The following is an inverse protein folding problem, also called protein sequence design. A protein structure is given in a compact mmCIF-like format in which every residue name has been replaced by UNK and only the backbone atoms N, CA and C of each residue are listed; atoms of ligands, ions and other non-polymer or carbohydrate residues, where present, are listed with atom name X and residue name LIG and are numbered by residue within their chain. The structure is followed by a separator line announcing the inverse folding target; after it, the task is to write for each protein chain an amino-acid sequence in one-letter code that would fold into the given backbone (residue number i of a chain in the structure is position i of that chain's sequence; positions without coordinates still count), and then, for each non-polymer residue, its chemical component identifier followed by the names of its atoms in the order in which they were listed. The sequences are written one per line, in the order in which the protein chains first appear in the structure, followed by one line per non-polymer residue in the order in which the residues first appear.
data_IF_339718951009
#
_entry.id   IF_339718951009
#
_cell.length_a   1.000
_cell.length_b   1.000
_cell.length_c   1.000
_cell.angle_alpha   90.00
_cell.angle_beta   90.00
_cell.angle_gamma   90.00
#
_symmetry.space_group_name_H-M   'P 1'
#
loop_
_entity.id
_entity.type
_entity.pdbx_description
1 polymer ?
#
# COMPACT_ATOMS: atom_id res chain seq x y z
N UNK A 1 38.76 -60.82 -6.20
CA UNK A 1 37.94 -59.54 -6.68
C UNK A 1 36.82 -59.62 -5.55
N UNK A 2 36.95 -58.77 -4.87
CA UNK A 2 35.88 -58.75 -3.59
C UNK A 2 34.98 -57.51 -3.56
N UNK A 3 33.82 -57.92 -4.41
CA UNK A 3 33.07 -56.64 -4.30
C UNK A 3 32.35 -56.35 -2.64
N UNK A 4 32.93 -55.62 -1.68
CA UNK A 4 32.26 -55.11 -0.87
C UNK A 4 31.46 -53.70 -1.52
N UNK A 5 30.07 -54.27 -1.36
CA UNK A 5 29.05 -53.70 -1.25
C UNK A 5 28.49 -52.66 -0.20
N UNK A 6 28.62 -51.63 -0.15
CA UNK A 6 28.75 -50.42 1.34
C UNK A 6 26.91 -50.42 0.95
N UNK A 7 26.48 -50.91 2.51
CA UNK A 7 25.03 -50.60 2.35
C UNK A 7 24.37 -49.40 2.95
N UNK A 8 24.35 -48.35 2.74
CA UNK A 8 23.93 -47.98 3.22
C UNK A 8 22.90 -47.75 4.44
N UNK A 9 23.39 -47.45 5.55
CA UNK A 9 22.01 -47.98 6.56
C UNK A 9 20.73 -46.26 6.95
N UNK A 10 19.96 -46.42 6.12
CA UNK A 10 18.64 -45.82 6.26
C UNK A 10 18.06 -45.51 7.73
N UNK A 11 18.52 -46.28 8.46
CA UNK A 11 17.41 -46.08 9.70
C UNK A 11 17.84 -44.79 10.57
N UNK A 12 19.05 -44.33 10.41
CA UNK A 12 19.51 -43.45 11.91
C UNK A 12 19.14 -41.95 10.67
N UNK A 13 18.56 -41.96 9.17
CA UNK A 13 18.68 -40.56 8.51
C UNK A 13 17.37 -40.12 8.72
N UNK A 14 15.90 -40.89 9.73
CA UNK A 14 14.99 -40.51 9.36
C UNK A 14 14.53 -40.23 11.10
N UNK A 15 15.44 -41.25 12.01
CA UNK A 15 15.49 -40.75 13.45
C UNK A 15 16.47 -39.29 13.90
N UNK A 16 17.17 -38.86 12.88
CA UNK A 16 17.91 -37.75 13.07
C UNK A 16 17.21 -36.54 13.10
N UNK A 17 16.62 -36.80 11.56
CA UNK A 17 15.80 -35.54 10.84
C UNK A 17 14.78 -35.60 12.10
N UNK A 18 13.68 -36.06 12.42
CA UNK A 18 12.55 -35.88 13.36
C UNK A 18 13.11 -35.07 14.61
N UNK A 19 13.83 -35.46 15.57
CA UNK A 19 14.87 -34.65 16.05
C UNK A 19 14.86 -32.89 16.12
N UNK A 20 15.36 -32.57 14.97
CA UNK A 20 15.44 -31.35 14.44
C UNK A 20 13.96 -30.79 13.70
N UNK A 21 12.91 -31.58 13.06
CA UNK A 21 11.35 -30.88 13.15
C UNK A 21 10.86 -30.74 14.00
N UNK A 22 11.07 -31.78 14.98
CA UNK A 22 10.46 -31.10 16.48
C UNK A 22 10.94 -30.04 17.27
N UNK A 23 12.39 -29.79 17.02
CA UNK A 23 12.52 -28.64 17.95
C UNK A 23 12.53 -28.07 17.31
N UNK A 24 12.30 -27.53 15.73
CA UNK A 24 12.14 -26.37 14.68
C UNK A 24 10.33 -26.01 15.11
N UNK A 25 9.85 -27.11 15.62
CA UNK A 25 8.05 -26.91 15.83
C UNK A 25 8.01 -26.31 17.32
N UNK A 26 9.03 -26.61 17.83
CA UNK A 26 8.75 -25.82 19.68
C UNK A 26 9.61 -24.77 19.47
N UNK A 27 10.08 -24.60 18.96
CA UNK A 27 10.91 -22.78 19.01
C UNK A 27 9.92 -22.07 18.17
N UNK A 28 9.00 -22.20 17.03
CA UNK A 28 8.18 -21.54 16.32
C UNK A 28 7.30 -21.78 17.02
N UNK A 29 6.76 -22.44 18.10
CA UNK A 29 5.82 -22.06 18.92
C UNK A 29 5.76 -20.64 20.34
N UNK A 30 7.14 -21.00 20.50
CA UNK A 30 7.47 -20.35 21.42
C UNK A 30 7.67 -18.79 21.30
N UNK A 31 8.15 -18.31 19.86
CA UNK A 31 8.27 -16.90 18.92
C UNK A 31 6.50 -16.62 18.71
N UNK A 32 5.69 -17.95 18.57
CA UNK A 32 4.44 -17.33 18.34
C UNK A 32 3.99 -16.72 20.01
N UNK A 33 4.03 -17.73 20.88
CA UNK A 33 3.87 -16.92 22.03
C UNK A 33 4.14 -15.94 22.41
N UNK A 34 5.56 -15.51 22.37
CA UNK A 34 6.19 -14.39 22.85
C UNK A 34 6.27 -13.19 21.94
N UNK A 35 5.42 -13.78 20.58
CA UNK A 35 4.82 -12.26 19.97
C UNK A 35 3.39 -12.07 20.49
N UNK A 36 2.52 -12.66 20.95
CA UNK A 36 1.12 -12.52 21.10
C UNK A 36 1.14 -12.08 22.83
N UNK A 37 2.31 -12.37 23.59
CA UNK A 37 2.83 -11.45 24.53
C UNK A 37 2.84 -10.38 24.52
N UNK A 38 3.72 -10.26 24.04
CA UNK A 38 4.32 -8.69 23.44
C UNK A 38 3.27 -7.42 22.93
N UNK A 39 2.25 -8.10 22.21
CA UNK A 39 1.32 -7.29 21.76
C UNK A 39 0.00 -6.73 22.94
N UNK A 40 0.03 -7.11 24.27
CA UNK A 40 -0.72 -7.03 25.37
C UNK A 40 0.00 -5.29 25.67
N UNK A 41 -1.01 -4.28 25.59
CA UNK A 41 -0.59 -2.85 26.20
C UNK A 41 -0.17 -2.85 27.30
N UNK A 42 0.96 -1.49 27.46
CA UNK A 42 1.42 -1.69 28.91
C UNK A 42 0.47 -0.79 29.17
N UNK A 43 0.64 -0.79 30.58
CA UNK A 43 -0.59 -0.41 31.91
C UNK A 43 -0.26 1.09 31.71
N UNK A 44 -1.39 1.85 31.74
CA UNK A 44 -1.71 3.22 31.52
C UNK A 44 -1.12 3.55 33.12
N UNK A 45 0.12 4.60 33.21
CA UNK A 45 0.41 5.17 34.67
C UNK A 45 -0.18 6.29 34.69
N UNK A 46 -1.41 6.55 35.69
CA UNK A 46 -2.39 7.64 36.15
C UNK A 46 -1.33 8.59 37.19
N UNK A 47 -0.69 9.44 36.87
CA UNK A 47 -0.08 10.14 37.91
C UNK A 47 -1.37 11.52 37.63
N UNK A 48 -1.85 11.28 39.00
CA UNK A 48 -2.80 12.31 39.62
C UNK A 48 -1.40 13.85 40.25
N UNK A 49 -1.61 14.82 39.81
CA UNK A 49 -0.90 16.01 39.74
C UNK A 49 -1.19 17.64 39.36
N UNK A 50 -2.04 17.78 39.83
CA UNK A 50 -1.99 19.29 40.54
C UNK A 50 -2.16 20.41 39.10
N UNK A 51 -3.19 21.11 39.90
CA UNK A 51 -3.65 22.93 39.72
C UNK A 51 -2.52 23.64 39.89
N UNK A 52 -3.11 24.80 38.50
CA UNK A 52 -2.45 25.95 38.54
C UNK A 52 -3.64 26.79 37.49
N UNK A 53 -4.32 27.55 37.98
CA UNK A 53 -5.05 28.33 37.69
C UNK A 53 -4.01 29.71 36.92
N UNK A 54 -4.17 30.32 35.85
CA UNK A 54 -4.01 31.59 35.44
C UNK A 54 -5.11 31.84 34.72
N UNK A 55 -5.68 33.22 35.11
CA UNK A 55 -6.91 33.95 34.44
C UNK A 55 -5.83 34.83 33.96
N UNK A 56 -6.16 35.24 32.60
CA UNK A 56 -6.22 36.83 31.89
C UNK A 56 -7.43 37.35 31.36
N UNK A 57 -7.43 38.39 31.75
CA UNK A 57 -8.57 38.93 31.79
C UNK A 57 -8.49 39.88 30.39
N UNK A 58 -9.42 40.00 29.29
CA UNK A 58 -10.07 40.90 28.69
C UNK A 58 -9.34 42.19 28.61
N UNK A 59 -9.51 42.85 27.26
CA UNK A 59 -9.80 44.26 27.36
C UNK A 59 -10.24 44.79 25.51
N UNK A 60 -11.55 44.69 25.86
CA UNK A 60 -12.63 44.87 24.76
C UNK A 60 -11.35 46.37 23.82
N UNK A 61 -11.57 46.52 22.65
CA UNK A 61 -11.25 47.58 21.97
C UNK A 61 -12.35 48.26 20.64
N UNK A 62 -13.36 48.77 20.85
CA UNK A 62 -14.27 49.13 20.15
C UNK A 62 -14.08 49.65 18.70
N UNK A 63 -14.16 49.72 17.69
CA UNK A 63 -13.90 50.58 16.39
C UNK A 63 -15.30 50.13 15.26
N UNK A 64 -16.00 51.06 15.11
CA UNK A 64 -17.02 51.94 14.04
C UNK A 64 -16.91 50.81 12.95
N UNK A 65 -18.28 50.90 12.51
CA UNK A 65 -18.45 50.66 11.00
C UNK A 65 -18.90 51.73 10.62
N UNK A 66 -18.23 51.91 9.28
CA UNK A 66 -19.01 52.86 7.96
C UNK A 66 -20.09 51.91 7.47
N UNK A 67 -21.32 52.84 7.40
CA UNK A 67 -22.54 52.43 6.72
C UNK A 67 -22.05 52.79 5.12
N UNK A 68 -22.22 52.28 4.37
CA UNK A 68 -22.72 52.53 3.34
C UNK A 68 -23.98 52.53 2.60
N UNK A 69 -24.76 53.39 1.86
CA UNK A 69 -26.16 53.39 1.78
C UNK A 69 -26.46 52.08 0.75
N UNK A 70 -27.64 51.96 0.91
CA UNK A 70 -27.70 51.35 -0.30
C UNK A 70 -28.48 51.63 -1.39
N UNK A 71 -28.41 51.47 -2.93
CA UNK A 71 -28.91 52.38 -3.94
C UNK A 71 -29.73 50.86 -4.59
N UNK A 72 -30.78 50.80 -4.56
CA UNK A 72 -31.93 49.91 -5.21
C UNK A 72 -31.49 50.12 -6.92
N UNK A 73 -30.76 49.50 -7.43
CA UNK A 73 -31.22 49.60 -9.01
C UNK A 73 -31.82 48.14 -9.57
N UNK A 74 -33.04 48.30 -9.37
CA UNK A 74 -34.08 47.04 -10.15
C UNK A 74 -33.47 46.60 -11.95
N UNK A 75 -33.36 45.43 -12.06
CA UNK A 75 -33.77 44.82 -13.35
C UNK A 75 -32.98 44.92 -13.98
N UNK A 76 -31.67 44.17 -14.42
CA UNK A 76 -31.89 43.32 -16.00
C UNK A 76 -31.62 41.51 -15.67
N UNK A 77 -32.09 40.93 -16.70
CA UNK A 77 -32.17 39.58 -16.57
C UNK A 77 -31.18 39.28 -17.21
N UNK A 78 -30.00 38.97 -16.76
CA UNK A 78 -28.68 38.35 -17.56
C UNK A 78 -28.72 36.75 -16.93
N UNK A 79 -29.01 35.97 -17.65
CA UNK A 79 -28.65 34.34 -17.31
C UNK A 79 -26.56 34.72 -17.11
N UNK A 80 -26.52 35.34 -16.08
CA UNK A 80 -24.70 34.29 -15.78
C UNK A 80 -24.50 33.06 -15.22
N UNK A 81 -23.79 32.32 -16.21
CA UNK A 81 -23.63 31.13 -16.33
C UNK A 81 -22.32 31.88 -15.46
N UNK A 82 -22.68 31.26 -14.70
CA UNK A 82 -21.45 31.19 -13.06
C UNK A 82 -20.64 30.26 -13.92
N UNK A 83 -19.58 30.67 -14.55
CA UNK A 83 -18.13 29.80 -15.01
C UNK A 83 -17.50 29.20 -14.34
N UNK A 84 -17.53 29.53 -12.62
CA UNK A 84 -16.77 28.54 -11.38
C UNK A 84 -17.74 27.11 -11.22
N UNK A 85 -18.89 27.05 -11.82
CA UNK A 85 -19.96 26.35 -11.33
C UNK A 85 -19.28 24.89 -12.30
N UNK A 86 -19.09 25.26 -13.73
CA UNK A 86 -18.82 24.45 -14.83
C UNK A 86 -17.43 23.90 -14.63
N UNK A 87 -16.63 24.43 -13.65
CA UNK A 87 -15.10 23.99 -14.21
C UNK A 87 -15.28 22.72 -12.90
N UNK A 88 -16.06 23.13 -12.13
CA UNK A 88 -16.13 21.88 -10.53
C UNK A 88 -16.58 20.71 -11.34
N UNK A 89 -17.58 20.40 -12.23
CA UNK A 89 -18.20 19.54 -12.89
C UNK A 89 -17.41 18.72 -14.53
N UNK A 90 -16.86 19.89 -14.58
CA UNK A 90 -16.04 18.94 -15.65
C UNK A 90 -15.21 18.53 -14.92
N UNK A 91 -14.47 19.01 -14.00
CA UNK A 91 -13.28 17.97 -13.06
C UNK A 91 -13.37 17.03 -12.43
N UNK A 92 -14.70 16.90 -11.86
CA UNK A 92 -15.15 15.66 -11.20
C UNK A 92 -15.82 14.74 -12.08
N UNK A 93 -16.02 15.18 -13.61
CA UNK A 93 -16.27 14.32 -14.01
C UNK A 93 -15.02 13.20 -15.41
N UNK A 94 -14.28 14.03 -15.21
CA UNK A 94 -12.78 13.66 -15.41
C UNK A 94 -11.95 12.39 -14.17
N UNK A 95 -12.12 12.91 -13.68
CA UNK A 95 -11.78 12.04 -12.12
C UNK A 95 -12.32 10.83 -12.02
N UNK A 96 -13.70 10.80 -11.66
CA UNK A 96 -14.44 9.61 -12.08
C UNK A 96 -14.35 8.96 -13.52
N UNK A 97 -13.85 9.09 -14.54
CA UNK A 97 -13.72 8.40 -15.63
C UNK A 97 -12.55 8.22 -15.36
N UNK A 98 -11.56 8.67 -14.89
CA UNK A 98 -10.31 8.56 -14.50
C UNK A 98 -10.15 7.21 -13.71
N UNK A 99 -10.70 7.36 -12.56
CA UNK A 99 -11.08 6.15 -11.61
C UNK A 99 -11.68 4.91 -12.27
N UNK A 100 -13.05 4.85 -12.91
CA UNK A 100 -13.68 3.92 -13.33
C UNK A 100 -12.60 3.30 -14.73
N UNK A 101 -11.69 4.14 -15.60
CA UNK A 101 -10.75 3.63 -16.24
C UNK A 101 -9.19 2.63 -15.85
N UNK A 102 -9.17 3.05 -14.88
CA UNK A 102 -7.92 2.73 -14.56
C UNK A 102 -7.85 1.23 -14.24
N UNK A 103 -6.97 0.18 -14.51
CA UNK A 103 -6.57 -0.85 -14.61
C UNK A 103 -5.32 -1.04 -13.07
N UNK A 104 -5.64 -1.18 -12.01
CA UNK A 104 -4.94 -1.58 -10.82
C UNK A 104 -4.52 -3.55 -10.33
N UNK A 105 -3.24 -3.63 -10.78
CA UNK A 105 -3.12 -4.93 -10.14
C UNK A 105 -2.09 -4.84 -9.23
N UNK A 106 -2.49 -6.08 -8.22
CA UNK A 106 -1.79 -6.31 -6.72
C UNK A 106 -1.25 -7.40 -7.10
N UNK A 107 0.24 -8.05 -7.06
CA UNK A 107 0.40 -9.00 -6.92
C UNK A 107 1.15 -9.55 -5.96
N UNK A 108 0.49 -10.59 -5.17
CA UNK A 108 0.59 -11.22 -3.46
C UNK A 108 0.54 -12.10 -3.47
N UNK A 109 1.43 -13.16 -2.97
CA UNK A 109 1.20 -14.50 -2.32
C UNK A 109 0.03 -14.67 -1.68
N UNK A 110 -0.47 -13.70 -0.44
CA UNK A 110 -1.46 -13.57 0.04
C UNK A 110 -2.43 -12.90 -0.14
N UNK A 111 -2.58 -12.75 -2.02
CA UNK A 111 -3.90 -11.71 -2.56
C UNK A 111 -5.73 -11.82 -1.82
N UNK A 112 -5.38 -12.78 -1.18
CA UNK A 112 -7.54 -12.98 -1.32
C UNK A 112 -6.82 -12.50 0.14
N UNK A 113 -6.05 -12.54 1.71
CA UNK A 113 -6.62 -11.65 2.72
C UNK A 113 -6.23 -10.05 2.40
N UNK A 114 -4.99 -9.82 1.40
CA UNK A 114 -4.94 -8.20 1.42
C UNK A 114 -6.31 -7.37 1.38
N UNK A 115 -6.85 -6.53 1.89
CA UNK A 115 -8.18 -6.33 1.73
C UNK A 115 -8.15 -4.50 0.83
N UNK A 116 -6.98 -3.99 0.49
CA UNK A 116 -7.15 -3.00 -0.29
C UNK A 116 -7.06 -2.80 -1.51
N UNK A 117 -7.88 -3.79 -1.92
CA UNK A 117 -7.96 -3.94 -3.68
C UNK A 117 -9.96 -3.80 -3.20
N UNK A 118 -10.78 -4.43 -2.13
CA UNK A 118 -11.78 -3.85 -1.94
C UNK A 118 -11.90 -2.76 -1.60
N UNK A 119 -11.14 -2.02 -0.78
CA UNK A 119 -10.89 -0.29 -0.11
C UNK A 119 -10.79 0.28 -1.39
N UNK A 120 -10.01 -0.26 -2.55
CA UNK A 120 -9.64 0.85 -4.20
C UNK A 120 -11.23 0.49 -4.58
N UNK A 121 -11.86 -0.73 -4.89
CA UNK A 121 -13.11 -0.06 -5.64
C UNK A 121 -14.11 0.60 -4.82
N UNK A 122 -13.97 0.58 -3.58
CA UNK A 122 -15.11 1.08 -3.39
C UNK A 122 -14.32 2.84 -2.92
N UNK A 123 -13.13 3.44 -3.13
CA UNK A 123 -13.10 4.43 -3.78
C UNK A 123 -13.14 5.00 -4.95
N UNK A 124 -13.76 4.16 -6.09
CA UNK A 124 -14.47 4.22 -6.93
C UNK A 124 -13.19 3.61 -8.45
N UNK A 125 -12.11 2.80 -7.64
CA UNK A 125 -11.22 2.29 -8.74
C UNK A 125 -11.21 1.04 -8.84
N UNK A 126 -12.69 1.18 -9.97
CA UNK A 126 -13.33 -0.28 -10.24
C UNK A 126 -12.37 -1.90 -10.68
N UNK A 127 -11.42 -1.12 -11.49
CA UNK A 127 -10.39 -2.29 -12.05
C UNK A 127 -9.29 -2.55 -11.47
N UNK A 128 -9.86 -2.85 -10.61
CA UNK A 128 -8.69 -3.26 -9.37
C UNK A 128 -8.71 -4.52 -9.28
N UNK A 129 -7.48 -5.38 -9.23
CA UNK A 129 -7.56 -6.71 -9.22
C UNK A 129 -6.23 -7.24 -8.50
N UNK A 130 -6.11 -8.56 -7.87
CA UNK A 130 -4.86 -9.05 -7.50
C UNK A 130 -5.27 -10.43 -7.85
N UNK A 131 -3.45 -10.88 -8.37
CA UNK A 131 -3.17 -12.33 -8.50
C UNK A 131 -2.14 -12.68 -7.74
N UNK A 132 -1.41 -13.93 -7.41
CA UNK A 132 -0.83 -14.68 -6.24
C UNK A 132 0.43 -14.64 -6.80
N UNK A 133 0.81 -14.92 -7.84
CA UNK A 133 2.17 -14.03 -8.62
C UNK A 133 2.10 -14.12 -10.18
N UNK A 134 3.44 -13.54 -10.15
CA UNK A 134 3.37 -13.38 -12.18
C UNK A 134 4.86 -14.73 -12.50
N UNK A 135 3.90 -15.71 -13.41
CA UNK A 135 5.35 -16.18 -14.01
C UNK A 135 5.60 -16.20 -15.45
N UNK A 136 4.75 -15.02 -15.84
CA UNK A 136 4.88 -14.50 -17.33
C UNK A 136 5.14 -13.21 -17.61
N UNK A 137 6.04 -12.83 -17.80
CA UNK A 137 6.37 -11.22 -17.74
C UNK A 137 5.21 -10.74 -19.32
N UNK A 138 4.90 -11.51 -19.95
CA UNK A 138 3.68 -11.04 -21.05
C UNK A 138 2.39 -11.81 -20.71
N UNK A 139 1.95 -12.19 -19.28
CA UNK A 139 0.73 -12.69 -19.03
C UNK A 139 -0.31 -11.12 -18.99
N UNK A 140 -1.49 -11.80 -19.82
CA UNK A 140 -2.54 -10.64 -20.26
C UNK A 140 -3.03 -9.81 -18.95
N UNK A 141 -3.17 -10.44 -17.71
CA UNK A 141 -3.10 -9.10 -16.76
C UNK A 141 -2.43 -8.28 -16.45
N UNK A 142 -0.82 -8.42 -17.00
CA UNK A 142 0.29 -7.40 -16.53
C UNK A 142 0.22 -6.39 -17.84
N UNK A 143 -0.09 -7.03 -19.03
CA UNK A 143 -0.20 -6.35 -20.30
C UNK A 143 -1.48 -5.28 -20.34
N UNK A 144 -2.40 -5.66 -19.42
CA UNK A 144 -3.70 -5.00 -19.26
C UNK A 144 -3.89 -4.24 -18.17
N UNK A 145 -2.67 -4.34 -17.24
CA UNK A 145 -2.14 -3.02 -16.64
C UNK A 145 -1.83 -1.76 -15.95
N UNK A 146 -2.12 -0.98 -15.82
CA UNK A 146 -1.65 0.41 -15.98
C UNK A 146 -0.61 0.71 -14.38
N UNK A 147 -1.02 0.66 -13.80
CA UNK A 147 -0.68 0.44 -12.21
C UNK A 147 -0.29 -0.78 -11.78
N UNK A 148 0.70 -1.36 -11.21
CA UNK A 148 1.44 -2.42 -10.81
C UNK A 148 1.79 -2.44 -9.58
N UNK A 149 1.12 -2.74 -8.44
CA UNK A 149 1.63 -3.05 -7.33
C UNK A 149 2.47 -4.26 -6.75
N UNK A 150 3.49 -4.74 -6.66
CA UNK A 150 4.43 -5.90 -6.34
C UNK A 150 4.74 -5.77 -4.44
N UNK A 151 4.78 -7.04 -4.23
CA UNK A 151 4.92 -7.65 -3.17
C UNK A 151 6.43 -8.14 -3.14
N UNK A 152 7.43 -7.41 -2.19
CA UNK A 152 8.84 -7.98 -2.14
C UNK A 152 8.56 -9.35 -2.05
N UNK A 153 8.21 -10.50 -0.87
CA UNK A 153 8.00 -11.53 -0.73
C UNK A 153 7.19 -12.55 -1.03
N UNK A 154 7.48 -13.88 -1.61
CA UNK A 154 6.87 -14.98 -2.23
C UNK A 154 6.07 -14.62 -3.50
N UNK A 155 6.81 -13.81 -4.19
CA UNK A 155 6.56 -13.35 -5.74
C UNK A 155 7.87 -13.25 -6.77
N UNK A 156 7.39 -13.87 -7.87
CA UNK A 156 8.40 -13.86 -8.98
C UNK A 156 9.64 -15.12 -8.29
N UNK A 157 9.09 -15.91 -7.85
CA UNK A 157 9.68 -17.03 -7.69
C UNK A 157 10.68 -18.01 -8.61
N UNK A 158 9.85 -18.24 -9.47
CA UNK A 158 10.27 -18.75 -11.01
C UNK A 158 10.78 -18.42 -11.56
N UNK A 159 11.29 -16.77 -11.22
CA UNK A 159 11.69 -16.01 -12.55
C UNK A 159 13.02 -15.30 -11.80
N UNK A 160 13.08 -14.90 -10.92
CA UNK A 160 14.12 -14.14 -9.90
C UNK A 160 14.67 -14.72 -8.46
N UNK A 161 15.88 -14.82 -8.60
CA UNK A 161 16.45 -15.30 -7.32
C UNK A 161 15.98 -14.12 -5.80
N UNK A 162 16.14 -12.66 -6.33
CA UNK A 162 15.34 -11.83 -5.18
C UNK A 162 13.92 -11.56 -5.77
N UNK A 163 13.23 -12.43 -5.83
CA UNK A 163 11.78 -12.55 -5.64
C UNK A 163 10.70 -11.36 -6.61
N UNK A 164 9.96 -10.84 -5.31
CA UNK A 164 9.45 -9.37 -6.08
C UNK A 164 10.05 -8.30 -6.74
N UNK A 165 11.55 -8.27 -6.03
CA UNK A 165 12.23 -6.89 -6.40
C UNK A 165 12.98 -7.41 -7.67
N UNK A 166 13.44 -8.39 -8.10
CA UNK A 166 13.46 -8.83 -9.63
C UNK A 166 12.35 -8.66 -10.51
N UNK A 167 11.25 -9.03 -10.56
CA UNK A 167 9.77 -8.59 -10.65
C UNK A 167 9.40 -7.16 -11.21
N UNK A 168 9.61 -6.55 -9.85
CA UNK A 168 9.44 -5.51 -10.15
C UNK A 168 10.69 -4.64 -11.00
N UNK A 169 11.43 -4.85 -10.84
CA UNK A 169 12.79 -4.35 -11.66
C UNK A 169 12.40 -4.80 -13.32
N UNK A 170 12.17 -6.08 -13.83
CA UNK A 170 12.05 -6.39 -14.85
C UNK A 170 10.67 -5.89 -15.14
N UNK A 171 9.40 -5.71 -14.93
CA UNK A 171 8.14 -5.47 -15.23
C UNK A 171 8.76 -3.67 -15.37
N UNK A 172 9.36 -3.34 -14.72
CA UNK A 172 9.25 -1.50 -15.03
C UNK A 172 10.63 -1.37 -16.28
N UNK A 173 11.07 -2.19 -16.38
CA UNK A 173 12.34 -1.89 -17.64
C UNK A 173 12.02 -2.15 -19.02
N UNK A 174 10.64 -4.23 -19.51
CA UNK A 174 9.81 -4.17 -19.90
C UNK A 174 8.74 -3.43 -20.50
N UNK A 175 8.36 -2.30 -19.19
CA UNK A 175 6.86 -2.00 -19.47
C UNK A 175 7.16 -0.14 -19.07
N UNK A 176 8.42 0.58 -19.32
CA UNK A 176 8.64 1.57 -19.00
C UNK A 176 7.63 2.83 -18.85
N UNK A 177 6.14 2.64 -19.15
CA UNK A 177 4.53 3.37 -19.25
C UNK A 177 4.52 2.90 -17.77
N UNK A 178 4.09 1.96 -17.96
CA UNK A 178 3.73 1.48 -16.81
C UNK A 178 4.14 1.93 -15.26
N UNK A 179 3.31 2.16 -14.20
CA UNK A 179 3.94 2.58 -13.28
C UNK A 179 3.55 1.17 -12.21
N UNK A 180 5.02 0.70 -12.21
CA UNK A 180 5.46 -0.25 -11.04
C UNK A 180 5.98 0.87 -9.65
N UNK A 181 5.12 -0.47 -8.53
CA UNK A 181 5.74 0.00 -6.93
C UNK A 181 5.89 -1.26 -6.68
N UNK A 182 6.49 -1.38 -5.77
CA UNK A 182 7.33 -1.91 -4.87
C UNK A 182 6.53 -2.20 -3.58
N UNK A 183 5.42 -2.87 -2.67
CA UNK A 183 5.08 -2.50 -1.58
C UNK A 183 5.22 -3.97 -0.81
N UNK A 184 5.80 -3.39 0.53
CA UNK A 184 6.42 -4.58 1.49
C UNK A 184 5.66 -4.44 2.66
N UNK A 185 4.95 -5.58 3.78
CA UNK A 185 5.55 -5.20 5.41
C UNK A 185 6.46 -5.28 5.95
N UNK A 186 7.76 -5.30 5.31
CA UNK A 186 9.24 -5.05 5.68
C UNK A 186 9.51 -4.06 5.52
N UNK A 187 10.32 -3.27 6.30
CA UNK A 187 10.46 -1.74 6.80
C UNK A 187 12.39 -1.45 6.39
N UNK A 188 12.79 -3.39 6.88
CA UNK A 188 13.97 -4.02 6.74
C UNK A 188 14.99 -3.84 6.08
N UNK A 189 14.56 -4.26 4.33
CA UNK A 189 14.74 -4.65 3.72
C UNK A 189 16.11 -3.84 2.74
N UNK A 190 16.75 -4.80 1.97
CA UNK A 190 18.30 -4.12 1.10
C UNK A 190 17.22 -2.97 0.76
N UNK A 191 17.50 -1.65 1.68
CA UNK A 191 17.39 -0.20 0.93
C UNK A 191 18.16 0.11 -0.57
N UNK A 192 19.08 -0.60 -0.16
CA UNK A 192 20.11 -0.32 -1.44
C UNK A 192 19.95 -1.54 -2.88
N UNK A 193 18.94 -2.21 -3.00
CA UNK A 193 18.45 -2.95 -4.25
C UNK A 193 18.18 -2.06 -5.00
N UNK A 194 18.77 -2.54 -6.09
CA UNK A 194 18.41 -2.00 -7.62
C UNK A 194 17.22 -1.34 -8.13
N UNK A 195 16.48 -2.35 -7.68
CA UNK A 195 14.71 -1.98 -7.66
C UNK A 195 14.10 -0.98 -7.27
N UNK A 196 14.38 -0.79 -6.06
CA UNK A 196 13.80 0.51 -5.03
C UNK A 196 14.39 1.87 -6.07
N UNK A 197 15.18 1.73 -6.84
CA UNK A 197 15.26 3.06 -7.76
C UNK A 197 15.08 3.24 -8.82
N UNK A 198 14.22 1.75 -9.94
CA UNK A 198 13.87 1.71 -10.96
C UNK A 198 12.61 2.08 -10.85
N UNK A 199 11.27 1.20 -9.83
CA UNK A 199 10.70 1.58 -9.76
C UNK A 199 9.93 3.05 -9.87
N UNK A 200 8.68 3.50 -9.62
CA UNK A 200 7.99 4.60 -9.74
C UNK A 200 7.70 5.03 -8.51
N UNK A 201 7.73 3.69 -7.20
CA UNK A 201 7.16 4.37 -5.81
C UNK A 201 7.33 2.74 -5.02
N UNK A 202 7.63 2.86 -3.94
CA UNK A 202 7.97 2.73 -2.75
C UNK A 202 7.08 2.25 -1.41
N UNK A 203 5.78 1.72 -1.17
CA UNK A 203 5.09 1.81 0.22
C UNK A 203 4.88 0.86 0.65
N UNK A 204 4.74 0.94 2.00
CA UNK A 204 4.46 -0.38 3.18
C UNK A 204 3.18 -1.02 3.15
N UNK A 205 2.95 -2.27 3.15
CA UNK A 205 1.79 -2.53 3.08
C UNK A 205 1.12 -2.60 4.45
N UNK A 206 1.79 -1.93 5.77
CA UNK A 206 0.98 -1.40 6.78
C UNK A 206 0.31 0.17 6.63
N UNK A 207 0.55 0.47 5.48
CA UNK A 207 0.47 2.15 5.14
C UNK A 207 -1.17 2.12 5.43
N UNK A 208 -1.65 3.39 5.48
CA UNK A 208 -3.11 3.77 5.73
C UNK A 208 -3.68 3.93 4.54
N UNK A 209 -4.99 3.23 4.83
CA UNK A 209 -5.77 3.58 3.28
C UNK A 209 -5.53 4.65 2.02
N UNK A 210 -5.60 5.81 3.14
CA UNK A 210 -5.62 7.05 1.95
C UNK A 210 -4.03 7.24 1.41
N UNK A 211 -2.71 6.58 1.99
CA UNK A 211 -2.05 7.06 1.37
C UNK A 211 -2.05 5.83 -0.15
N UNK A 212 -2.71 4.71 -0.13
CA UNK A 212 -2.85 4.36 -0.84
C UNK A 212 -3.35 4.73 -2.38
N UNK A 213 -4.85 4.93 -1.87
CA UNK A 213 -5.63 6.00 -2.37
C UNK A 213 -4.94 7.52 -3.33
N UNK A 214 -4.08 8.09 -2.40
CA UNK A 214 -3.46 9.31 -3.02
C UNK A 214 -2.56 8.78 -3.86
N UNK A 215 -1.66 7.41 -3.46
CA UNK A 215 -0.70 7.25 -4.78
C UNK A 215 -1.19 7.02 -5.52
N UNK A 216 -1.97 6.26 -5.94
CA UNK A 216 -2.59 5.78 -7.05
C UNK A 216 -3.05 6.67 -7.80
N UNK A 217 -4.14 8.12 -7.40
CA UNK A 217 -4.39 8.92 -7.72
C UNK A 217 -3.47 10.48 -8.49
N UNK A 218 -2.50 10.08 -7.64
CA UNK A 218 -1.04 11.13 -8.50
C UNK A 218 -0.70 10.25 -9.60
N UNK A 219 0.00 8.69 -9.49
CA UNK A 219 0.55 8.00 -10.61
C UNK A 219 -0.60 8.28 -11.72
N UNK A 220 -1.82 7.94 -11.75
CA UNK A 220 -2.63 7.90 -12.66
C UNK A 220 -3.17 9.54 -13.43
N UNK A 221 -2.81 9.80 -13.09
CA UNK A 221 -2.62 12.03 -13.75
C UNK A 221 -1.40 11.82 -14.56
N UNK A 222 -0.50 10.71 -14.57
CA UNK A 222 0.55 10.61 -15.03
C UNK A 222 0.96 9.46 -16.04
N UNK A 223 -0.42 8.70 -16.12
CA UNK A 223 -0.32 7.43 -17.43
C UNK A 223 -1.00 8.12 -18.41
#
# INVERSE_FOLDING_TARGET
MDTTKAVFDTSNFWTVNWYYLVALTVSLIGIIIAYKNFRKKPPTNTDKGNSSNNSFNNSSSSTSNPTIPISIINNINTQSDNPQKSVSEIQNSSDEKMKATTKILFVDDNHTEYKMVSILKKAGWIKTKSVKDITDLDAQVVIDSDIIFVDINGVGLTLFEDQGLGLASALKLKYPKKKIIIYSAETSGDRFHKALRQVDDCLSKNAEPYQFINLVENLSKSL
#
